data_IF_397720082850
#
_entry.id   IF_397720082850
#
_cell.length_a   1.000
_cell.length_b   1.000
_cell.length_c   1.000
_cell.angle_alpha   90.00
_cell.angle_beta   90.00
_cell.angle_gamma   90.00
#
_symmetry.space_group_name_H-M   'P 1'
#
loop_
_entity.id
_entity.type
_entity.pdbx_description
1 polymer ?
#
# COMPACT_ATOMS: atom_id res chain seq x y z
N UNK A 1 29.76 -16.37 43.95
CA UNK A 1 28.86 -15.85 43.51
C UNK A 1 29.00 -16.77 42.26
N UNK A 2 28.01 -17.58 41.56
CA UNK A 2 27.89 -18.62 40.61
C UNK A 2 27.63 -18.04 39.48
N UNK A 3 28.19 -17.88 38.10
CA UNK A 3 27.59 -17.19 36.58
C UNK A 3 26.62 -18.69 36.60
N UNK A 4 25.44 -18.20 36.24
CA UNK A 4 24.72 -18.70 35.22
C UNK A 4 24.75 -18.61 34.04
N UNK A 5 24.64 -19.60 33.27
CA UNK A 5 25.23 -19.92 31.63
C UNK A 5 24.22 -19.46 30.75
N UNK A 6 24.70 -18.62 29.69
CA UNK A 6 24.22 -18.05 29.15
C UNK A 6 23.77 -19.32 27.72
N UNK A 7 22.49 -20.08 28.33
CA UNK A 7 22.27 -21.50 27.41
C UNK A 7 20.98 -20.50 27.33
N UNK A 8 20.18 -20.78 25.79
CA UNK A 8 18.58 -20.54 25.58
C UNK A 8 18.11 -19.32 25.12
N UNK A 9 18.94 -18.34 24.70
CA UNK A 9 18.44 -16.99 23.74
C UNK A 9 18.48 -17.69 21.76
N UNK A 10 20.18 -18.30 21.87
CA UNK A 10 20.40 -18.58 20.37
C UNK A 10 18.92 -19.67 19.72
N UNK A 11 18.79 -20.68 20.62
CA UNK A 11 17.91 -22.06 20.08
C UNK A 11 16.40 -20.85 20.06
N UNK A 12 16.26 -20.02 20.44
CA UNK A 12 14.27 -19.83 20.29
C UNK A 12 14.42 -18.37 19.39
N UNK A 13 15.17 -17.37 19.21
CA UNK A 13 15.21 -16.42 18.13
C UNK A 13 15.73 -17.02 16.69
N UNK A 14 16.51 -18.39 16.66
CA UNK A 14 16.88 -19.14 15.31
C UNK A 14 15.69 -20.09 14.98
N UNK A 15 14.55 -20.16 15.51
CA UNK A 15 13.43 -21.12 15.08
C UNK A 15 12.33 -20.06 14.93
N UNK A 16 12.02 -19.05 15.68
CA UNK A 16 11.06 -18.18 15.00
C UNK A 16 11.60 -17.28 13.75
N UNK A 17 12.85 -16.76 14.09
CA UNK A 17 13.01 -15.78 12.94
C UNK A 17 13.61 -16.42 11.55
N UNK A 18 13.77 -18.15 12.24
CA UNK A 18 14.26 -19.18 10.38
C UNK A 18 12.13 -19.64 9.78
N UNK A 19 11.16 -19.79 11.07
CA UNK A 19 10.43 -20.28 10.53
C UNK A 19 9.36 -18.84 9.32
N UNK A 20 9.63 -17.43 9.84
CA UNK A 20 8.95 -16.41 9.82
C UNK A 20 9.95 -15.94 8.13
N UNK A 21 11.32 -16.12 8.01
CA UNK A 21 12.03 -15.97 7.10
C UNK A 21 11.49 -16.99 5.78
N UNK A 22 11.51 -18.57 6.48
CA UNK A 22 11.26 -18.91 5.70
C UNK A 22 9.68 -19.18 4.86
N UNK A 23 9.31 -18.72 5.33
CA UNK A 23 7.82 -18.76 4.74
C UNK A 23 7.78 -17.31 4.21
N UNK A 24 8.43 -16.64 3.89
CA UNK A 24 8.08 -15.55 2.55
C UNK A 24 9.18 -15.53 1.51
N UNK A 25 10.49 -16.47 2.12
CA UNK A 25 11.48 -16.48 0.17
C UNK A 25 11.08 -17.48 -0.40
N UNK A 26 9.99 -17.63 -0.86
CA UNK A 26 9.50 -18.64 -1.69
C UNK A 26 8.76 -17.79 -3.00
N UNK A 27 9.03 -16.40 -3.08
CA UNK A 27 8.89 -16.12 -4.24
C UNK A 27 9.91 -15.60 -5.24
N UNK A 28 9.60 -16.19 -6.15
CA UNK A 28 10.81 -16.41 -7.56
C UNK A 28 11.21 -14.78 -7.79
N UNK A 29 12.56 -14.28 -7.21
CA UNK A 29 13.71 -13.07 -8.13
C UNK A 29 13.91 -13.75 -9.25
N UNK A 30 13.15 -13.87 -10.34
CA UNK A 30 13.70 -14.05 -11.77
C UNK A 30 13.18 -13.02 -12.63
N UNK A 31 13.73 -11.28 -12.62
CA UNK A 31 13.58 -10.93 -13.48
C UNK A 31 13.79 -11.45 -14.61
N UNK A 32 12.57 -11.90 -15.39
CA UNK A 32 13.02 -12.43 -16.76
C UNK A 32 12.55 -11.09 -17.84
N UNK A 33 13.83 -10.37 -18.24
CA UNK A 33 14.06 -9.89 -19.37
C UNK A 33 13.20 -10.48 -20.56
N UNK A 34 12.23 -10.04 -20.89
CA UNK A 34 11.42 -10.79 -22.20
C UNK A 34 10.85 -9.61 -22.63
N UNK A 35 11.92 -8.84 -23.58
CA UNK A 35 10.84 -7.72 -25.00
C UNK A 35 10.16 -8.45 -25.29
N UNK A 36 8.69 -7.94 -25.16
CA UNK A 36 7.31 -8.79 -25.96
C UNK A 36 7.68 -7.34 -27.26
N UNK A 37 7.73 -7.28 -28.29
CA UNK A 37 7.04 -6.74 -29.13
C UNK A 37 5.66 -6.60 -29.19
N UNK A 38 5.11 -5.81 -28.56
CA UNK A 38 3.11 -5.64 -28.34
C UNK A 38 3.10 -4.48 -29.46
N UNK A 39 2.84 -4.62 -30.52
CA UNK A 39 2.30 -3.50 -31.15
C UNK A 39 3.59 -2.36 -32.54
N UNK A 40 3.24 -2.76 -33.32
CA UNK A 40 3.71 -1.54 -34.55
C UNK A 40 3.27 -0.90 -35.34
N UNK A 41 1.31 -1.37 -35.29
CA UNK A 41 1.12 -1.01 -36.83
C UNK A 41 -0.72 -0.24 -35.57
N UNK A 42 -0.79 -0.35 -34.43
CA UNK A 42 -2.03 0.40 -34.11
C UNK A 42 -2.47 1.59 -34.21
N UNK A 43 -3.59 2.37 -33.70
CA UNK A 43 -3.63 3.93 -33.41
C UNK A 43 -3.95 3.62 -31.61
N UNK A 44 -3.66 4.63 -30.92
CA UNK A 44 -3.49 5.15 -30.13
C UNK A 44 -5.07 4.74 -29.34
N UNK A 45 -6.09 4.90 -29.59
CA UNK A 45 -7.12 4.19 -29.45
C UNK A 45 -7.53 2.80 -29.37
N UNK A 46 -6.92 2.26 -29.50
CA UNK A 46 -7.14 0.38 -29.39
C UNK A 46 -5.99 0.00 -28.26
N UNK A 47 -5.24 0.83 -27.70
CA UNK A 47 -4.82 0.37 -26.48
C UNK A 47 -5.59 0.36 -25.16
N UNK A 48 -5.60 -0.61 -24.23
CA UNK A 48 -6.56 -1.03 -23.43
C UNK A 48 -6.37 -0.55 -22.25
N UNK A 49 -7.49 0.61 -21.14
CA UNK A 49 -7.37 0.82 -20.19
C UNK A 49 -6.84 0.30 -18.81
N UNK A 50 -5.81 0.75 -18.12
CA UNK A 50 -5.32 0.09 -17.02
C UNK A 50 -5.38 0.79 -16.21
N UNK A 51 -6.49 -0.15 -15.08
CA UNK A 51 -6.72 0.81 -13.93
C UNK A 51 -5.56 -0.47 -12.56
N UNK A 52 -5.93 -0.04 -11.31
CA UNK A 52 -5.40 -0.42 -9.96
C UNK A 52 -6.03 0.03 -8.83
N UNK A 53 -5.72 -1.43 -7.77
CA UNK A 53 -6.49 -1.25 -6.62
C UNK A 53 -5.42 -1.41 -5.93
N UNK A 54 -5.02 -1.52 -4.66
CA UNK A 54 -4.17 -1.40 -3.34
C UNK A 54 -4.73 -2.97 -2.68
N UNK A 55 -4.21 -3.59 -2.16
CA UNK A 55 -4.67 -4.73 -1.63
C UNK A 55 -4.10 -4.66 0.33
N UNK A 56 -4.22 -5.83 1.09
CA UNK A 56 -4.79 -5.43 2.23
C UNK A 56 -3.67 -5.19 2.67
N UNK A 57 -2.16 -5.62 2.38
CA UNK A 57 -0.78 -4.89 2.55
C UNK A 57 -0.66 -3.91 1.58
N UNK A 58 -1.09 -2.93 1.08
CA UNK A 58 -0.88 -1.50 0.47
C UNK A 58 -0.30 -1.91 -0.98
N UNK A 59 -0.43 -2.92 -0.90
CA UNK A 59 0.53 -3.44 -2.41
C UNK A 59 -0.51 -3.32 -3.81
N UNK A 60 0.10 -2.45 -4.84
CA UNK A 60 -1.12 -2.61 -6.02
C UNK A 60 -1.02 -3.59 -6.89
N UNK A 61 -2.78 -3.93 -6.82
CA UNK A 61 -2.84 -5.19 -8.01
C UNK A 61 -3.40 -4.08 -8.95
N UNK A 62 -3.27 -4.34 -10.28
CA UNK A 62 -3.58 -4.41 -11.74
C UNK A 62 -4.64 -5.00 -11.98
N UNK A 63 -5.19 -4.24 -13.56
CA UNK A 63 -6.32 -4.73 -14.36
C UNK A 63 -5.38 -3.77 -15.22
N UNK A 64 -6.04 -4.79 -16.41
CA UNK A 64 -6.27 -4.09 -18.31
C UNK A 64 -7.71 -4.48 -18.11
N UNK A 65 -8.06 -3.70 -18.69
CA UNK A 65 -10.23 -3.70 -19.11
C UNK A 65 -10.85 -4.66 -18.15
N UNK A 66 -10.46 -4.07 -17.17
CA UNK A 66 -10.95 -5.06 -15.72
C UNK A 66 -10.18 -6.79 -15.84
N UNK A 67 -9.90 -7.01 -16.64
CA UNK A 67 -8.93 -8.49 -16.15
C UNK A 67 -8.04 -8.33 -15.58
N UNK A 68 -7.58 -9.15 -14.12
CA UNK A 68 -6.07 -8.56 -13.17
C UNK A 68 -5.01 -8.71 -14.20
N UNK A 69 -3.94 -8.08 -14.15
CA UNK A 69 -2.84 -8.12 -14.81
C UNK A 69 -1.37 -8.26 -13.87
N UNK A 70 -0.85 -8.96 -14.48
CA UNK A 70 0.69 -8.79 -13.64
C UNK A 70 0.99 -7.57 -13.93
N UNK A 71 2.52 -7.31 -13.32
CA UNK A 71 2.94 -5.85 -13.42
C UNK A 71 3.75 -5.91 -14.82
N UNK A 72 3.96 -6.93 -15.28
CA UNK A 72 5.16 -6.86 -16.55
C UNK A 72 4.10 -6.98 -17.67
N UNK A 73 2.68 -7.98 -17.88
CA UNK A 73 2.07 -6.91 -18.30
C UNK A 73 1.35 -5.63 -18.68
N UNK A 74 1.46 -5.06 -17.56
CA UNK A 74 0.95 -3.58 -17.83
C UNK A 74 2.55 -2.60 -17.93
N UNK A 75 3.65 -3.18 -17.94
CA UNK A 75 4.52 -2.57 -18.04
C UNK A 75 4.63 -2.57 -19.69
N UNK A 76 4.19 -3.72 -20.10
CA UNK A 76 4.23 -4.53 -21.99
C UNK A 76 3.23 -2.89 -22.86
N UNK A 77 2.06 -3.24 -21.97
CA UNK A 77 1.23 -2.30 -22.50
C UNK A 77 1.91 -0.60 -22.29
N UNK A 78 2.12 -0.01 -21.34
CA UNK A 78 3.24 1.16 -20.85
C UNK A 78 4.12 1.45 -22.06
N UNK A 79 4.48 0.51 -23.02
CA UNK A 79 6.18 0.63 -23.90
C UNK A 79 6.14 1.29 -25.22
N UNK A 80 4.59 2.00 -24.82
CA UNK A 80 4.22 3.43 -26.12
C UNK A 80 5.38 4.81 -25.48
N UNK A 81 5.09 4.80 -24.39
CA UNK A 81 6.07 5.65 -23.47
C UNK A 81 7.06 5.08 -22.66
N UNK A 82 8.11 4.70 -23.37
CA UNK A 82 9.51 3.87 -23.09
C UNK A 82 9.63 4.57 -21.84
N UNK A 83 9.89 5.74 -21.72
CA UNK A 83 10.21 6.34 -20.62
C UNK A 83 9.49 5.68 -19.16
N UNK A 84 8.16 6.26 -18.76
CA UNK A 84 7.18 6.20 -18.43
C UNK A 84 7.01 4.15 -17.75
N UNK A 85 7.10 3.39 -18.84
CA UNK A 85 7.33 1.81 -18.72
C UNK A 85 8.67 1.81 -18.03
N UNK A 86 9.41 1.49 -18.35
CA UNK A 86 10.58 1.59 -17.27
C UNK A 86 10.66 2.41 -15.76
N UNK A 87 10.16 3.40 -15.85
CA UNK A 87 9.99 4.19 -14.51
C UNK A 87 8.52 3.69 -13.73
N UNK A 88 7.58 2.70 -14.27
CA UNK A 88 6.42 1.97 -14.02
C UNK A 88 7.18 0.83 -13.45
N UNK A 89 8.16 -0.13 -13.77
CA UNK A 89 8.78 -1.46 -13.51
C UNK A 89 9.98 -1.08 -12.19
N UNK A 90 10.53 -0.13 -12.31
CA UNK A 90 11.22 0.37 -11.00
C UNK A 90 10.08 1.13 -9.97
N UNK A 91 9.87 1.20 -9.94
CA UNK A 91 8.40 2.05 -9.04
C UNK A 91 7.78 0.63 -8.49
N UNK A 92 7.55 -0.12 -9.56
CA UNK A 92 6.95 -1.36 -8.85
C UNK A 92 7.34 -2.13 -8.11
N UNK A 93 8.76 -1.94 -7.80
CA UNK A 93 10.00 -2.95 -7.28
C UNK A 93 10.07 -2.09 -6.07
N UNK A 94 10.42 -0.88 -6.11
CA UNK A 94 10.39 -0.30 -4.84
C UNK A 94 9.56 -0.04 -3.89
N UNK A 95 7.59 -0.55 -4.51
CA UNK A 95 6.77 -0.25 -3.75
C UNK A 95 6.43 -1.79 -3.36
N UNK A 96 6.86 -2.73 -3.69
CA UNK A 96 7.00 -4.00 -3.23
C UNK A 96 8.09 -4.49 -1.82
N UNK A 97 9.40 -3.53 -2.40
CA UNK A 97 10.71 -3.94 -1.28
C UNK A 97 9.79 -3.00 -0.20
N UNK A 98 9.30 -1.74 -0.18
CA UNK A 98 8.59 -1.22 0.48
C UNK A 98 7.48 -1.69 1.46
N UNK A 99 6.42 -2.35 1.16
CA UNK A 99 5.94 -3.27 1.48
C UNK A 99 6.65 -4.63 2.68
N UNK A 100 7.74 -5.31 2.13
CA UNK A 100 8.35 -6.36 2.76
C UNK A 100 9.14 -5.72 4.21
N UNK A 101 9.78 -4.47 3.87
CA UNK A 101 10.03 -3.61 5.05
C UNK A 101 9.48 -3.27 5.55
N UNK A 102 8.39 -2.66 5.15
CA UNK A 102 6.75 -2.36 6.36
C UNK A 102 6.43 -3.84 7.52
N UNK A 103 6.22 -4.19 6.40
CA UNK A 103 5.94 -6.27 6.93
C UNK A 103 6.81 -6.34 7.94
N UNK A 104 8.52 -6.54 7.47
CA UNK A 104 9.44 -7.02 8.40
C UNK A 104 9.73 -6.43 9.74
N UNK A 105 9.19 -4.71 9.80
CA UNK A 105 9.81 -3.56 11.11
C UNK A 105 8.39 -4.26 11.79
N UNK A 106 6.90 -4.60 11.46
CA UNK A 106 5.94 -4.87 11.69
C UNK A 106 6.41 -6.25 13.31
N UNK A 107 6.84 -7.67 12.28
CA UNK A 107 6.39 -8.20 12.70
C UNK A 107 7.63 -8.46 13.67
N UNK A 108 8.98 -7.74 13.78
CA UNK A 108 9.97 -6.98 14.55
C UNK A 108 9.21 -6.73 15.94
N UNK A 109 8.41 -5.69 15.73
CA UNK A 109 7.34 -5.23 16.91
C UNK A 109 6.61 -5.68 17.41
N UNK A 110 5.96 -6.24 16.93
CA UNK A 110 4.92 -7.53 17.33
C UNK A 110 5.81 -8.78 18.05
N UNK A 111 6.97 -9.26 17.54
CA UNK A 111 7.77 -9.87 18.44
C UNK A 111 8.61 -9.67 19.58
N UNK A 112 8.86 -8.97 19.76
CA UNK A 112 9.29 -7.73 21.10
C UNK A 112 7.92 -7.49 21.90
N UNK A 113 6.69 -7.16 21.51
CA UNK A 113 5.68 -7.30 22.08
C UNK A 113 5.44 -8.73 22.67
N UNK A 114 5.01 -9.57 21.84
CA UNK A 114 5.15 -11.05 22.28
C UNK A 114 6.25 -11.41 23.08
N UNK A 115 7.62 -11.00 23.09
CA UNK A 115 8.80 -11.04 24.09
C UNK A 115 8.10 -10.89 25.68
N UNK A 116 7.88 -9.58 25.57
CA UNK A 116 7.49 -8.58 26.53
C UNK A 116 6.30 -8.91 27.29
N UNK A 117 5.26 -9.28 26.83
CA UNK A 117 4.44 -10.29 27.20
C UNK A 117 4.40 -11.34 27.70
N UNK A 118 5.59 -12.46 27.60
CA UNK A 118 5.52 -13.59 27.59
C UNK A 118 6.58 -13.40 28.98
N UNK A 119 7.31 -12.20 28.89
CA UNK A 119 8.42 -11.91 30.49
C UNK A 119 7.76 -11.12 31.58
N UNK A 120 6.19 -10.62 31.11
CA UNK A 120 5.50 -9.46 32.12
C UNK A 120 5.80 -10.11 33.70
N UNK A 121 5.82 -11.03 34.18
CA UNK A 121 5.75 -11.38 35.46
C UNK A 121 7.16 -11.31 36.20
N UNK A 122 8.07 -11.09 34.58
CA UNK A 122 9.73 -11.26 35.57
C UNK A 122 10.41 -10.06 34.80
N UNK A 123 9.84 -8.92 34.62
CA UNK A 123 10.03 -7.19 34.35
C UNK A 123 11.29 -6.72 34.71
N UNK A 124 12.27 -6.91 34.35
CA UNK A 124 13.32 -6.51 34.57
C UNK A 124 14.01 -5.32 33.44
N UNK A 125 15.01 -4.60 33.50
CA UNK A 125 15.90 -3.53 33.04
C UNK A 125 16.04 -3.83 31.83
N UNK A 126 16.63 -5.12 31.60
CA UNK A 126 17.48 -5.60 30.42
C UNK A 126 15.91 -6.04 29.74
N UNK A 127 14.96 -6.48 29.79
CA UNK A 127 13.60 -6.90 29.20
C UNK A 127 13.43 -5.67 28.50
N UNK A 128 12.89 -4.75 29.62
CA UNK A 128 12.41 -3.50 29.15
C UNK A 128 13.22 -3.32 27.52
N UNK A 129 14.76 -2.82 28.24
CA UNK A 129 15.29 -2.34 27.38
C UNK A 129 15.67 -2.99 25.86
N UNK A 130 15.85 -4.12 25.93
CA UNK A 130 15.19 -5.16 24.36
C UNK A 130 14.22 -4.82 23.75
N UNK A 131 12.86 -4.91 24.57
CA UNK A 131 11.61 -5.01 23.90
C UNK A 131 11.89 -3.60 23.07
N UNK A 132 12.29 -2.09 23.98
CA UNK A 132 12.70 -0.66 23.91
C UNK A 132 12.77 -0.72 22.56
N UNK A 133 14.19 -1.00 22.28
CA UNK A 133 15.14 -1.04 21.26
C UNK A 133 14.93 -1.76 20.25
N UNK A 134 13.91 -3.01 20.22
CA UNK A 134 13.85 -3.76 18.87
C UNK A 134 12.17 -3.18 18.48
N UNK A 135 11.30 -2.75 19.52
CA UNK A 135 10.27 -1.84 19.24
C UNK A 135 10.75 -0.57 18.33
N UNK A 136 11.23 0.25 18.76
CA UNK A 136 11.98 1.76 17.85
C UNK A 136 12.54 1.16 16.87
N UNK A 137 13.57 -0.13 16.71
CA UNK A 137 14.34 -0.40 15.39
C UNK A 137 13.11 -1.12 14.55
N UNK A 138 13.03 -1.83 14.71
CA UNK A 138 11.33 -2.27 14.13
C UNK A 138 10.18 -0.67 13.92
N UNK A 139 9.76 -0.07 14.45
CA UNK A 139 9.42 1.13 14.02
C UNK A 139 9.81 2.07 12.86
N UNK A 140 11.41 1.95 12.85
CA UNK A 140 12.16 2.78 12.02
C UNK A 140 12.02 2.16 10.75
N UNK A 141 12.37 0.60 10.83
CA UNK A 141 11.92 0.08 9.36
C UNK A 141 10.89 0.16 9.05
N UNK A 142 10.13 -0.09 9.83
CA UNK A 142 8.41 -0.13 9.45
C UNK A 142 8.08 1.13 8.40
N UNK A 143 8.51 2.13 9.35
CA UNK A 143 8.51 3.86 8.69
C UNK A 143 8.83 3.95 7.47
N UNK A 144 10.25 3.49 7.07
CA UNK A 144 11.02 3.43 6.05
C UNK A 144 10.18 2.70 4.80
N UNK A 145 9.53 1.61 5.07
CA UNK A 145 9.00 0.93 3.94
C UNK A 145 7.74 1.81 3.73
N UNK A 146 6.74 1.82 4.78
CA UNK A 146 5.74 2.58 4.63
C UNK A 146 6.19 3.66 3.79
N UNK A 147 7.04 4.35 4.13
CA UNK A 147 7.08 5.76 3.41
C UNK A 147 7.63 5.35 1.34
N UNK A 148 8.19 4.56 1.41
CA UNK A 148 8.49 3.97 -0.15
C UNK A 148 7.30 3.30 -0.71
N UNK A 149 6.78 2.37 0.15
CA UNK A 149 5.42 1.72 -0.57
C UNK A 149 4.63 3.01 -0.72
N UNK A 150 4.36 4.26 -0.18
CA UNK A 150 3.44 5.63 -0.52
C UNK A 150 3.92 6.46 -1.86
N UNK A 151 5.46 6.50 -1.54
CA UNK A 151 5.78 7.32 -2.89
C UNK A 151 5.75 6.24 -4.46
N UNK A 152 5.86 4.81 -3.92
CA UNK A 152 5.60 4.15 -4.62
C UNK A 152 4.39 4.13 -5.59
N UNK A 153 3.96 3.54 -4.82
CA UNK A 153 2.14 3.86 -4.84
C UNK A 153 1.49 5.06 -5.99
N UNK A 154 2.13 6.31 -5.15
CA UNK A 154 1.62 7.91 -5.75
C UNK A 154 2.09 7.93 -7.25
N UNK A 155 3.71 7.87 -7.22
CA UNK A 155 4.47 7.42 -8.67
C UNK A 155 3.40 6.68 -9.91
N UNK A 156 3.23 5.10 -9.41
CA UNK A 156 2.32 4.21 -10.50
C UNK A 156 0.98 4.66 -10.83
N UNK A 157 0.46 5.90 -9.42
CA UNK A 157 -1.39 6.17 -9.88
C UNK A 157 -0.59 7.18 -11.20
N UNK A 158 0.40 8.42 -10.76
CA UNK A 158 0.71 9.18 -11.85
C UNK A 158 1.17 8.88 -13.50
N UNK A 159 1.87 7.77 -13.49
CA UNK A 159 1.95 6.82 -14.87
C UNK A 159 0.99 6.03 -15.46
N UNK A 160 -0.22 5.38 -14.92
CA UNK A 160 -1.07 4.74 -14.83
C UNK A 160 -1.81 6.01 -15.83
N UNK A 161 -2.10 6.99 -15.17
CA UNK A 161 -2.98 8.04 -15.55
C UNK A 161 -2.56 8.90 -16.61
N UNK A 162 -1.37 8.45 -16.48
CA UNK A 162 -0.44 9.79 -18.21
C UNK A 162 -0.84 8.73 -18.96
N UNK A 163 -1.12 7.54 -18.90
CA UNK A 163 -0.90 6.45 -19.98
C UNK A 163 -2.31 6.61 -20.35
N UNK A 164 -3.37 5.98 -19.54
CA UNK A 164 -4.60 6.51 -20.14
C UNK A 164 -5.05 7.65 -20.58
N UNK A 165 -4.57 8.67 -19.83
CA UNK A 165 -4.98 9.96 -20.79
C UNK A 165 -4.83 9.82 -22.36
N UNK A 166 -3.59 9.11 -22.49
CA UNK A 166 -2.43 9.49 -24.08
C UNK A 166 -3.25 8.64 -24.90
N UNK A 167 -4.25 7.28 -24.43
CA UNK A 167 -5.02 6.21 -25.36
C UNK A 167 -6.05 6.83 -25.34
N UNK A 168 -6.89 7.85 -24.61
CA UNK A 168 -7.97 8.12 -24.51
C UNK A 168 -8.58 9.75 -24.66
N UNK A 169 -7.01 10.06 -25.41
CA UNK A 169 -7.24 11.94 -25.31
C UNK A 169 -8.27 12.39 -25.88
N UNK A 170 -8.83 11.66 -27.32
CA UNK A 170 -9.86 11.77 -28.70
C UNK A 170 -11.21 11.58 -27.99
N UNK A 171 -11.29 10.99 -26.90
CA UNK A 171 -12.49 9.88 -26.37
C UNK A 171 -13.01 10.87 -25.19
N UNK A 172 -12.08 11.74 -24.88
CA UNK A 172 -12.55 12.52 -23.53
C UNK A 172 -13.08 13.99 -23.53
N UNK A 173 -14.46 13.93 -23.79
CA UNK A 173 -15.33 15.20 -24.49
C UNK A 173 -15.23 16.02 -22.99
N UNK A 174 -14.47 15.77 -21.86
CA UNK A 174 -15.19 16.24 -20.75
C UNK A 174 -13.67 16.81 -20.17
N UNK A 175 -13.79 17.04 -18.90
CA UNK A 175 -12.53 17.71 -18.21
C UNK A 175 -12.19 15.96 -17.58
N UNK A 176 -10.79 15.91 -17.60
CA UNK A 176 -10.18 14.91 -17.36
C UNK A 176 -9.45 14.59 -15.68
N UNK A 177 -10.53 14.07 -15.11
CA UNK A 177 -10.17 14.29 -13.39
C UNK A 177 -8.61 13.04 -12.62
N UNK A 178 -7.63 13.94 -12.35
CA UNK A 178 -6.88 13.33 -11.88
C UNK A 178 -6.55 12.73 -10.09
N UNK A 179 -5.93 12.23 -9.58
CA UNK A 179 -5.49 12.02 -8.04
C UNK A 179 -4.67 12.09 -7.95
N UNK A 180 -4.31 12.95 -6.34
CA UNK A 180 -2.69 13.01 -6.20
C UNK A 180 -3.24 13.07 -4.30
N UNK A 181 -2.34 11.75 -3.72
CA UNK A 181 -2.28 12.00 -2.39
C UNK A 181 -1.25 12.68 -1.94
N UNK A 182 -1.27 13.93 -0.75
CA UNK A 182 -0.38 14.27 0.15
C UNK A 182 0.00 13.66 1.30
N UNK A 183 0.70 13.31 1.63
CA UNK A 183 0.97 13.65 3.22
C UNK A 183 1.22 14.51 3.82
N UNK A 184 0.60 15.09 5.08
CA UNK A 184 0.42 15.86 6.36
C UNK A 184 1.11 15.37 7.56
N UNK A 185 1.50 15.91 8.51
CA UNK A 185 1.49 15.89 9.57
C UNK A 185 0.60 15.05 10.59
N UNK A 186 -0.78 15.07 9.81
CA UNK A 186 -1.88 14.91 10.77
C UNK A 186 -2.53 13.30 10.04
N UNK A 187 -2.20 13.32 9.10
CA UNK A 187 -2.53 11.87 7.75
C UNK A 187 -1.87 12.34 6.47
N UNK A 188 -2.82 11.62 5.47
CA UNK A 188 -3.01 11.43 4.34
C UNK A 188 -4.61 12.57 3.63
N UNK A 189 -4.08 13.28 2.67
CA UNK A 189 -5.28 13.93 1.93
C UNK A 189 -4.70 13.58 0.62
N UNK A 190 -6.34 13.51 0.24
CA UNK A 190 -6.19 13.05 -1.45
C UNK A 190 -6.91 14.31 -2.26
N UNK A 191 -5.85 14.73 -2.99
CA UNK A 191 -6.30 15.96 -3.60
C UNK A 191 -6.93 15.86 -5.53
N UNK A 192 -7.85 16.06 -5.89
CA UNK A 192 -8.48 16.15 -7.13
C UNK A 192 -8.03 17.24 -8.29
N UNK A 193 -7.60 16.97 -9.33
CA UNK A 193 -7.13 17.86 -10.35
C UNK A 193 -7.76 17.92 -11.41
N UNK A 194 -8.40 18.97 -12.43
CA UNK A 194 -8.16 19.08 -13.89
C UNK A 194 -7.44 19.53 -14.16
N UNK A 195 -6.52 19.53 -14.97
CA UNK A 195 -5.35 19.24 -15.55
C UNK A 195 -4.24 20.04 -14.21
N UNK A 196 -4.03 21.34 -14.23
CA UNK A 196 -2.66 21.65 -13.21
C UNK A 196 -3.86 22.06 -12.03
N UNK A 197 -5.15 22.53 -12.00
CA UNK A 197 -6.19 23.09 -11.53
C UNK A 197 -6.44 22.48 -10.10
N UNK A 198 -6.12 22.41 -9.22
CA UNK A 198 -6.65 21.61 -7.47
C UNK A 198 -7.81 21.92 -7.69
N UNK A 199 -8.99 20.58 -7.56
CA UNK A 199 -10.57 20.92 -7.90
C UNK A 199 -10.91 20.74 -6.17
N UNK A 200 -11.87 22.14 -5.55
CA UNK A 200 -12.40 21.45 -4.47
C UNK A 200 -13.46 21.04 -4.31
N UNK A 201 -13.85 20.78 -3.13
CA UNK A 201 -14.93 19.77 -2.86
C UNK A 201 -16.01 20.23 -3.07
N UNK A 202 -16.37 21.53 -3.45
CA UNK A 202 -18.00 21.87 -4.14
C UNK A 202 -17.76 21.71 -5.98
N UNK A 203 -17.10 22.02 -6.39
CA UNK A 203 -16.75 21.80 -7.75
C UNK A 203 -16.56 20.24 -8.03
N UNK A 204 -15.62 19.50 -7.59
CA UNK A 204 -15.57 18.04 -7.84
C UNK A 204 -17.24 17.31 -7.42
N UNK A 205 -17.99 17.66 -6.01
CA UNK A 205 -19.36 17.30 -6.24
C UNK A 205 -20.19 17.93 -7.24
N UNK A 206 -19.86 19.18 -7.90
CA UNK A 206 -20.57 19.71 -9.38
C UNK A 206 -20.72 18.47 -10.60
N UNK A 207 -19.33 18.31 -10.56
CA UNK A 207 -19.08 17.21 -11.74
C UNK A 207 -19.44 15.89 -11.84
N UNK A 208 -19.57 15.62 -10.77
CA UNK A 208 -20.04 14.48 -9.94
C UNK A 208 -21.58 14.35 -9.91
N UNK A 209 -22.17 15.39 -9.89
CA UNK A 209 -23.70 15.23 -9.71
C UNK A 209 -24.30 14.59 -10.68
N UNK A 210 -24.32 14.84 -11.87
CA UNK A 210 -24.77 14.11 -12.79
C UNK A 210 -24.98 12.97 -12.89
N UNK A 211 -24.21 12.40 -12.05
CA UNK A 211 -23.81 10.32 -11.95
C UNK A 211 -23.95 10.32 -10.56
N UNK A 212 -25.06 10.08 -10.12
CA UNK A 212 -25.62 9.85 -8.33
C UNK A 212 -24.41 8.77 -7.74
N UNK A 213 -24.29 6.98 -8.79
CA UNK A 213 -23.52 6.07 -8.17
C UNK A 213 -21.97 6.76 -8.11
N UNK A 214 -21.20 7.44 -9.02
CA UNK A 214 -20.15 8.41 -9.05
C UNK A 214 -20.03 9.14 -7.38
N UNK A 215 -20.99 9.63 -7.28
CA UNK A 215 -20.84 10.92 -6.23
C UNK A 215 -21.54 10.07 -5.19
N UNK A 216 -22.09 9.15 -5.00
CA UNK A 216 -21.98 8.03 -3.45
C UNK A 216 -20.83 7.41 -3.32
N UNK A 217 -20.12 7.16 -4.29
CA UNK A 217 -18.43 6.14 -4.30
C UNK A 217 -17.90 7.36 -3.67
N UNK A 218 -17.99 8.36 -4.38
CA UNK A 218 -17.04 9.23 -3.78
C UNK A 218 -17.49 9.93 -2.38
N UNK A 219 -18.71 10.19 -2.13
CA UNK A 219 -18.99 10.66 -0.67
C UNK A 219 -18.26 9.66 0.61
N UNK A 220 -18.17 8.07 0.09
CA UNK A 220 -17.67 6.90 0.79
C UNK A 220 -16.26 7.19 0.93
N UNK A 221 -15.81 7.31 0.21
CA UNK A 221 -14.39 8.16 -0.08
C UNK A 221 -13.51 9.61 1.04
N UNK A 222 -14.60 9.93 0.83
CA UNK A 222 -14.21 11.24 1.83
C UNK A 222 -14.77 10.79 3.22
N UNK A 223 -15.54 9.85 3.46
CA UNK A 223 -16.04 9.06 5.33
C UNK A 223 -14.84 8.76 5.27
N UNK A 224 -14.83 7.88 4.39
CA UNK A 224 -13.28 6.83 4.71
C UNK A 224 -12.02 7.65 5.16
N UNK A 225 -11.99 9.01 4.58
CA UNK A 225 -10.57 9.46 4.68
C UNK A 225 -10.73 10.40 6.08
N UNK A 226 -11.78 11.39 6.55
CA UNK A 226 -12.17 11.35 7.84
C UNK A 226 -12.13 10.84 9.03
N UNK A 227 -12.46 8.79 8.76
CA UNK A 227 -12.58 8.39 9.85
C UNK A 227 -10.68 8.07 9.95
N UNK A 228 -10.42 7.83 9.14
CA UNK A 228 -8.89 7.28 9.05
C UNK A 228 -7.88 8.90 9.89
N UNK A 229 -8.24 9.96 9.58
CA UNK A 229 -7.38 11.25 10.05
C UNK A 229 -8.02 10.79 11.58
N UNK A 230 -9.42 10.92 11.89
CA UNK A 230 -9.20 10.98 13.53
C UNK A 230 -8.54 9.39 14.42
N UNK A 231 -8.14 8.29 13.34
CA UNK A 231 -7.72 7.55 13.71
C UNK A 231 -6.42 7.81 14.37
N UNK A 232 -6.17 8.62 13.00
CA UNK A 232 -4.45 9.15 12.80
C UNK A 232 -4.07 9.84 14.26
N UNK A 233 -5.24 10.97 14.80
CA UNK A 233 -4.99 11.65 16.04
C UNK A 233 -4.73 10.94 17.43
N UNK A 234 -6.20 10.31 17.27
CA UNK A 234 -5.60 9.01 18.59
C UNK A 234 -4.90 8.76 18.78
N UNK A 235 -4.49 8.27 17.59
CA UNK A 235 -2.55 6.94 17.33
C UNK A 235 -1.86 8.44 17.85
N UNK A 236 -1.35 9.26 17.21
CA UNK A 236 -0.24 10.29 18.32
C UNK A 236 -1.18 10.71 19.60
N UNK A 237 -1.83 10.76 20.32
CA UNK A 237 -2.28 11.06 21.54
C UNK A 237 -1.66 9.63 22.25
N UNK A 238 -1.93 8.22 21.68
CA UNK A 238 -1.56 7.36 22.38
C UNK A 238 -0.15 7.24 22.76
N UNK A 239 0.83 7.39 20.74
CA UNK A 239 1.97 7.82 21.18
C UNK A 239 2.73 8.88 22.19
N UNK A 240 2.30 10.00 22.38
CA UNK A 240 2.33 10.98 23.35
C UNK A 240 2.75 10.38 24.94
N UNK A 241 1.22 9.91 24.99
CA UNK A 241 1.06 9.11 26.30
C UNK A 241 2.10 8.42 26.53
N UNK A 242 2.49 7.44 25.50
CA UNK A 242 3.41 6.15 25.75
C UNK A 242 4.88 6.47 26.31
N UNK A 243 5.52 7.68 25.16
CA UNK A 243 6.70 8.35 25.08
C UNK A 243 6.78 9.13 26.36
N UNK A 244 5.93 10.12 26.89
CA UNK A 244 5.90 10.95 28.11
C UNK A 244 6.13 9.74 29.09
N UNK A 245 5.20 8.29 29.23
CA UNK A 245 5.15 7.53 30.11
C UNK A 245 6.60 6.58 29.98
N UNK A 246 7.23 6.52 29.71
CA UNK A 246 8.59 6.06 29.38
C UNK A 246 9.72 7.00 29.61
N UNK A 247 9.61 8.29 29.23
CA UNK A 247 10.57 9.15 29.41
C UNK A 247 10.76 9.65 30.94
N UNK A 248 8.98 9.45 31.99
CA UNK A 248 9.00 9.81 33.01
C UNK A 248 9.82 9.00 34.52
N UNK A 249 10.05 9.82 35.25
CA UNK A 249 10.92 9.36 36.05
C UNK A 249 11.03 8.02 37.27
N UNK A 250 9.29 7.69 37.09
CA UNK A 250 8.92 6.68 37.19
C UNK A 250 9.17 5.58 36.53
N UNK A 251 9.62 6.01 35.76
CA UNK A 251 10.05 3.91 35.24
C UNK A 251 11.65 3.89 35.50
N UNK A 252 12.21 5.01 36.35
CA UNK A 252 13.28 4.97 37.26
C UNK A 252 13.67 3.47 38.28
N UNK A 253 11.88 3.87 38.75
CA UNK A 253 11.65 2.75 39.86
C UNK A 253 11.15 1.41 39.27
N UNK A 254 11.77 0.64 40.20
CA UNK A 254 11.72 -0.72 39.87
C UNK A 254 10.57 -1.65 39.44
N UNK A 255 9.41 -0.96 39.76
CA UNK A 255 8.24 -1.97 38.86
C UNK A 255 7.72 -1.13 37.29
N UNK A 256 8.00 -1.55 36.31
CA UNK A 256 7.25 -0.47 35.18
C UNK A 256 5.78 -1.12 35.03
N UNK A 257 4.92 -0.14 34.48
CA UNK A 257 3.51 -0.39 34.89
C UNK A 257 3.11 -1.17 33.80
N UNK A 258 2.31 -2.26 33.55
CA UNK A 258 1.11 -3.01 33.16
C UNK A 258 0.83 -2.47 32.05
N UNK A 259 0.17 -0.87 32.16
CA UNK A 259 -0.48 -0.34 31.39
C UNK A 259 0.11 -0.33 29.74
N UNK A 260 1.19 -0.43 29.45
CA UNK A 260 2.62 -0.11 28.47
C UNK A 260 2.37 -0.82 27.68
N UNK A 261 2.00 -2.33 27.54
CA UNK A 261 2.25 -3.13 26.60
C UNK A 261 0.27 -3.51 25.95
N UNK A 262 -0.97 -3.01 27.23
CA UNK A 262 -2.22 -2.52 26.27
C UNK A 262 -2.01 -1.31 25.55
N UNK A 263 -0.97 -0.16 25.73
CA UNK A 263 -1.08 0.91 25.03
C UNK A 263 -0.59 1.02 23.29
N UNK A 264 0.74 0.15 23.62
CA UNK A 264 1.28 -0.05 22.45
C UNK A 264 0.55 -1.22 21.37
N UNK A 265 -0.07 -2.24 22.32
CA UNK A 265 -1.24 -2.95 21.17
C UNK A 265 -2.39 -1.92 20.63
N UNK A 266 -2.73 -1.18 21.58
CA UNK A 266 -3.89 -0.02 21.00
C UNK A 266 -3.26 0.73 20.21
N UNK A 267 -2.18 1.25 19.97
CA UNK A 267 -1.74 2.18 19.02
C UNK A 267 -1.08 1.17 17.71
N UNK A 268 -0.92 0.76 17.73
CA UNK A 268 -0.43 -0.95 16.37
C UNK A 268 -1.99 -0.93 15.68
N UNK A 269 -3.17 -1.67 16.82
CA UNK A 269 -4.40 -1.60 15.84
C UNK A 269 -5.00 -0.36 15.56
N UNK A 270 -4.68 0.40 16.13
CA UNK A 270 -5.41 2.03 15.55
C UNK A 270 -4.42 2.45 14.18
N UNK A 271 -2.99 2.26 14.08
CA UNK A 271 -2.22 2.33 12.93
C UNK A 271 -2.81 1.43 11.77
N UNK A 272 -2.56 -0.02 12.14
CA UNK A 272 -3.20 -0.50 10.96
C UNK A 272 -4.70 -0.31 10.23
N UNK A 273 -6.04 -0.18 11.21
CA UNK A 273 -7.21 0.61 11.37
C UNK A 273 -7.30 2.00 10.54
N UNK A 274 -6.25 2.76 10.85
CA UNK A 274 -6.23 4.13 10.03
C UNK A 274 -5.44 3.91 8.52
N UNK A 275 -4.06 2.99 8.45
CA UNK A 275 -4.12 2.55 7.05
C UNK A 275 -4.57 1.56 6.25
N UNK A 276 -5.76 0.79 6.72
CA UNK A 276 -6.96 0.20 5.65
C UNK A 276 -8.15 0.92 5.50
N UNK A 277 -8.43 2.31 6.33
CA UNK A 277 -9.66 3.47 5.88
C UNK A 277 -8.79 4.09 5.00
N UNK A 278 -7.62 4.89 5.32
CA UNK A 278 -6.85 5.58 3.60
C UNK A 278 -6.75 4.81 2.85
N UNK A 279 -6.38 3.72 3.08
CA UNK A 279 -5.89 2.73 1.37
C UNK A 279 -8.02 2.43 0.83
N UNK A 280 -8.74 2.34 1.46
CA UNK A 280 -10.24 2.48 1.12
C UNK A 280 -11.06 3.71 0.76
N UNK A 281 -10.07 4.36 0.94
CA UNK A 281 -10.73 6.18 0.87
C UNK A 281 -9.48 6.25 -0.88
N UNK A 282 -8.66 5.96 -1.04
CA UNK A 282 -7.66 5.97 -2.61
C UNK A 282 -8.58 5.06 -3.30
N UNK A 283 -8.42 3.80 -3.05
CA UNK A 283 -9.32 2.69 -4.09
C UNK A 283 -10.84 3.51 -4.50
N UNK A 284 -11.24 3.94 -3.33
CA UNK A 284 -12.91 4.54 -3.89
C UNK A 284 -12.61 5.39 -4.70
N UNK A 285 -11.40 6.62 -4.38
CA UNK A 285 -11.55 8.06 -5.15
C UNK A 285 -11.12 7.58 -6.50
N UNK A 286 -10.51 6.58 -6.77
CA UNK A 286 -9.89 5.77 -8.14
C UNK A 286 -10.92 5.43 -8.46
N UNK A 287 -11.76 4.67 -8.02
CA UNK A 287 -12.80 4.19 -9.20
C UNK A 287 -13.64 4.98 -9.21
N UNK A 288 -13.90 5.95 -8.54
CA UNK A 288 -15.06 7.25 -8.76
C UNK A 288 -14.56 7.82 -10.09
N UNK A 289 -12.47 8.01 -9.98
CA UNK A 289 -12.78 9.14 -11.12
C UNK A 289 -12.46 8.34 -12.23
N UNK A 290 -12.30 7.05 -12.47
CA UNK A 290 -12.11 6.04 -13.27
C UNK A 290 -13.72 6.10 -14.16
N UNK A 291 -14.29 5.51 -13.56
CA UNK A 291 -15.96 5.84 -13.50
C UNK A 291 -15.94 7.53 -14.52
N UNK A 292 -15.92 8.58 -13.87
CA UNK A 292 -16.18 9.83 -14.40
C UNK A 292 -15.38 10.01 -15.36
N UNK A 293 -14.35 9.47 -16.07
CA UNK A 293 -13.61 9.74 -17.14
C UNK A 293 -13.74 8.91 -18.14
N UNK A 294 -13.89 7.61 -18.11
CA UNK A 294 -14.32 6.30 -19.13
C UNK A 294 -15.68 5.68 -18.74
N UNK A 295 -16.15 6.22 -17.92
CA UNK A 295 -18.08 5.56 -17.57
C UNK A 295 -17.54 3.97 -17.57
N UNK A 296 -18.28 2.80 -17.44
CA UNK A 296 -18.42 1.70 -17.17
C UNK A 296 -17.30 0.24 -17.94
N UNK A 297 -16.77 1.02 -19.23
CA UNK A 297 -16.13 0.07 -19.98
C UNK A 297 -14.67 -0.33 -18.96
N UNK A 298 -14.50 -0.11 -17.07
CA UNK A 298 -12.85 0.26 -17.18
C UNK A 298 -13.05 -0.43 -15.97
N UNK A 299 -14.11 -0.59 -15.05
CA UNK A 299 -13.97 -1.36 -13.92
C UNK A 299 -13.36 -2.67 -13.94
N UNK A 300 -12.77 -3.06 -13.12
CA UNK A 300 -12.90 -4.69 -12.81
C UNK A 300 -14.22 -5.29 -12.44
N UNK A 301 -14.48 -6.02 -13.08
CA UNK A 301 -15.39 -6.56 -13.83
C UNK A 301 -16.39 -7.53 -12.47
N UNK A 302 -16.87 -7.57 -12.19
CA UNK A 302 -17.44 -8.77 -10.71
C UNK A 302 -18.17 -9.86 -11.48
N UNK A 303 -17.19 -10.42 -11.80
CA UNK A 303 -17.56 -11.95 -12.20
C UNK A 303 -18.74 -12.03 -13.36
N UNK A 304 -18.27 -11.51 -14.45
CA UNK A 304 -18.97 -12.28 -15.74
C UNK A 304 -17.84 -12.43 -16.66
N UNK A 305 -18.24 -13.39 -17.80
CA UNK A 305 -18.16 -14.17 -18.93
C UNK A 305 -16.74 -13.70 -19.18
N UNK A 306 -15.84 -14.21 -19.81
CA UNK A 306 -14.45 -13.77 -20.47
C UNK A 306 -14.50 -13.62 -21.24
N UNK A 307 -14.23 -11.84 -21.72
CA UNK A 307 -14.16 -11.03 -23.21
C UNK A 307 -13.62 -11.94 -23.92
N UNK A 308 -14.16 -12.36 -24.97
CA UNK A 308 -13.50 -13.05 -26.29
C UNK A 308 -12.71 -12.09 -26.95
N UNK A 309 -11.22 -11.92 -26.86
CA UNK A 309 -10.65 -11.18 -27.22
C UNK A 309 -10.47 -11.08 -28.83
N UNK A 310 -10.82 -10.26 -29.27
CA UNK A 310 -10.98 -10.13 -30.45
C UNK A 310 -9.42 -9.14 -31.32
N UNK A 311 -8.80 -9.52 -30.41
CA UNK A 311 -6.95 -8.59 -30.81
C UNK A 311 -6.66 -10.36 -31.45
N UNK A 312 -5.81 -9.97 -31.97
CA UNK A 312 -4.86 -11.46 -32.78
C UNK A 312 -4.81 -12.28 -31.46
N UNK A 313 -4.73 -13.59 -31.90
CA UNK A 313 -5.13 -14.93 -30.94
C UNK A 313 -3.32 -14.51 -30.22
N UNK A 314 -3.31 -14.65 -29.16
CA UNK A 314 -2.18 -14.99 -28.34
C UNK A 314 -2.33 -16.39 -28.18
N UNK A 315 -1.70 -16.94 -28.87
CA UNK A 315 -1.05 -18.80 -28.98
C UNK A 315 0.05 -18.75 -27.84
N UNK A 316 -0.32 -18.32 -26.53
CA UNK A 316 0.81 -18.93 -25.67
C UNK A 316 0.65 -20.52 -25.63
N UNK A 317 2.26 -20.45 -26.40
CA UNK A 317 2.78 -21.63 -26.62
C UNK A 317 2.98 -22.50 -25.69
N UNK A 318 2.19 -23.46 -25.00
CA UNK A 318 2.50 -24.48 -23.97
C UNK A 318 3.41 -25.41 -24.65
N UNK A 319 4.47 -24.86 -24.46
CA UNK A 319 5.77 -25.57 -24.57
C UNK A 319 5.39 -26.60 -23.74
N UNK A 320 5.21 -28.12 -24.48
CA UNK A 320 4.94 -29.41 -24.01
C UNK A 320 6.71 -29.91 -23.03
N UNK A 321 7.12 -30.75 -22.18
CA UNK A 321 7.43 -31.11 -21.80
C UNK A 321 7.70 -32.34 -22.16
N UNK A 322 9.19 -32.48 -23.32
CA UNK A 322 9.97 -33.85 -23.22
C UNK A 322 10.89 -34.05 -22.91
#
# INVERSE_FOLDING_TARGET
MPFYPFYSIKKFIGKIGLVLFFCFFGINLKAQDKRFEYFSDQKYADYPLITFKENFFNQPIYFIDGVKASANEVRAFMEIMPGDANDFSQTHTKTTTGTFLNLGGQAVVLGALGYAYNNRNMLNNDIVRNWFFLTIGGGVISAIGKSMNRHGVRKINNLIENHNYLISEDQIGSVYLKMDFRQNFLGEKIDIYDGPNLLDKARIRTLMQDNQEIYEEYKKALNKQKISFGLDITGLLVDIVVISYVISPQFQSSAPSNLLIPLVFANLGLNIASSQFRRSARNLTRHALHRYNFGDRALPLGRQNPIEFRGPSVTLFRKSFE
#
